data_IF_163895834665
#
_entry.id   IF_163895834665
#
_cell.length_a   1.000
_cell.length_b   1.000
_cell.length_c   1.000
_cell.angle_alpha   90.00
_cell.angle_beta   90.00
_cell.angle_gamma   90.00
#
_symmetry.space_group_name_H-M   'P 1'
#
loop_
_entity.id
_entity.type
_entity.pdbx_description
1 polymer ?
#
# COMPACT_ATOMS: atom_id res chain seq x y z
N UNK A 1 -22.02 -3.89 2.28
CA UNK A 1 -21.29 -2.42 2.15
C UNK A 1 -19.68 -2.87 3.28
N UNK A 2 -18.47 -2.94 3.15
CA UNK A 2 -17.68 -3.73 3.82
C UNK A 2 -17.10 -2.14 4.12
N UNK A 3 -17.12 -1.89 6.23
CA UNK A 3 -15.95 -0.83 5.70
C UNK A 3 -14.54 -1.18 5.96
N UNK A 4 -13.91 0.18 5.52
CA UNK A 4 -12.43 -0.08 5.40
C UNK A 4 -11.50 1.34 6.32
N UNK A 5 -10.79 0.59 7.05
CA UNK A 5 -10.04 1.53 7.96
C UNK A 5 -8.63 2.00 7.18
N UNK A 6 -8.02 3.07 7.02
CA UNK A 6 -6.75 4.02 6.50
C UNK A 6 -5.88 4.20 7.69
N UNK A 7 -4.52 4.11 7.99
CA UNK A 7 -3.59 4.56 8.62
C UNK A 7 -2.97 5.39 8.24
N UNK A 8 -3.17 7.08 8.50
CA UNK A 8 -2.20 7.86 7.71
C UNK A 8 -1.32 7.93 8.87
N UNK A 9 0.10 7.82 8.72
CA UNK A 9 0.98 7.62 9.35
C UNK A 9 2.82 8.98 9.10
N UNK A 10 3.08 9.26 10.79
CA UNK A 10 4.41 9.67 10.37
C UNK A 10 4.91 8.84 11.00
N UNK A 11 5.78 7.39 10.36
CA UNK A 11 6.55 6.66 10.78
C UNK A 11 8.00 6.86 11.23
N UNK A 12 8.23 7.22 12.24
CA UNK A 12 9.84 7.43 12.69
C UNK A 12 10.86 6.24 12.45
N UNK A 13 12.17 6.31 13.39
CA UNK A 13 13.33 5.54 13.30
C UNK A 13 13.33 4.85 14.38
N UNK A 14 12.48 4.66 15.26
CA UNK A 14 12.26 3.77 16.49
C UNK A 14 11.04 2.75 16.02
N UNK A 15 11.70 1.73 15.40
CA UNK A 15 10.54 0.37 15.39
C UNK A 15 10.03 0.25 16.94
N UNK A 16 10.05 0.11 18.01
CA UNK A 16 9.09 0.41 19.29
C UNK A 16 8.11 1.14 19.08
N UNK A 17 8.23 2.44 19.06
CA UNK A 17 7.75 3.89 18.74
C UNK A 17 6.10 3.50 17.56
N UNK A 18 6.49 2.82 16.40
CA UNK A 18 5.88 2.77 15.18
C UNK A 18 5.06 1.46 15.53
N UNK A 19 5.96 0.54 16.55
CA UNK A 19 4.64 -0.70 17.07
C UNK A 19 3.89 -0.55 17.87
N UNK A 20 3.81 0.79 18.92
CA UNK A 20 2.49 0.77 19.52
C UNK A 20 1.62 1.65 18.76
N UNK A 21 2.14 2.59 18.42
CA UNK A 21 1.19 3.65 16.75
C UNK A 21 0.24 2.17 15.94
N UNK A 22 0.93 1.23 15.78
CA UNK A 22 0.09 0.25 14.72
C UNK A 22 -0.67 -0.33 15.59
N UNK A 23 -0.14 -1.03 16.59
CA UNK A 23 -1.25 -1.65 17.94
C UNK A 23 -2.41 -0.52 17.94
N UNK A 24 -2.36 0.78 18.46
CA UNK A 24 -3.35 1.59 18.65
C UNK A 24 -4.18 1.73 17.50
N UNK A 25 -3.76 2.03 16.18
CA UNK A 25 -4.15 2.12 14.86
C UNK A 25 -5.36 1.51 14.71
N UNK A 26 -4.89 -0.35 14.94
CA UNK A 26 -5.41 -1.80 14.75
C UNK A 26 -6.65 -1.62 15.56
N UNK A 27 -6.75 -1.40 17.40
CA UNK A 27 -7.48 -1.08 18.21
C UNK A 27 -8.85 -0.33 17.62
N UNK A 28 -8.03 1.15 17.27
CA UNK A 28 -8.89 2.57 16.88
C UNK A 28 -10.04 1.76 15.56
N UNK A 29 -9.26 1.36 14.40
CA UNK A 29 -10.09 0.84 13.90
C UNK A 29 -10.87 -0.30 13.41
N UNK A 30 -10.65 -1.34 14.42
CA UNK A 30 -12.06 -2.47 14.90
C UNK A 30 -12.75 -1.78 15.86
N UNK A 31 -12.81 -0.94 16.61
CA UNK A 31 -13.65 0.02 17.31
C UNK A 31 -14.70 1.04 16.32
N UNK A 32 -13.85 1.65 15.97
CA UNK A 32 -14.72 2.05 14.71
C UNK A 32 -15.42 1.26 13.96
N UNK A 33 -15.33 -0.10 13.84
CA UNK A 33 -15.98 -0.84 12.93
C UNK A 33 -15.74 -1.35 11.74
N UNK A 34 -14.38 -1.30 11.47
CA UNK A 34 -13.77 -1.60 9.89
C UNK A 34 -13.31 -2.87 10.27
N UNK A 35 -13.90 -3.74 9.06
CA UNK A 35 -13.48 -5.10 9.19
C UNK A 35 -11.61 -5.24 8.46
N UNK A 36 -11.23 -4.09 7.55
CA UNK A 36 -10.01 -4.19 7.42
C UNK A 36 -9.06 -3.08 7.72
N UNK A 37 -8.03 -2.80 8.00
CA UNK A 37 -7.76 -2.27 8.14
C UNK A 37 -6.07 -1.93 7.21
N UNK A 38 -5.92 -0.63 6.29
CA UNK A 38 -4.53 -0.17 5.75
C UNK A 38 -3.46 0.25 6.48
N UNK A 39 -2.37 0.11 6.06
CA UNK A 39 -1.38 0.76 6.73
C UNK A 39 -0.10 1.59 5.62
N UNK A 40 0.51 1.99 6.08
CA UNK A 40 1.32 3.06 4.84
C UNK A 40 2.86 2.24 4.62
N UNK A 41 3.08 2.86 3.65
CA UNK A 41 4.57 2.21 3.64
C UNK A 41 5.72 2.08 4.51
N UNK A 42 6.52 1.29 4.87
CA UNK A 42 7.63 1.08 5.96
C UNK A 42 6.77 1.60 7.09
N UNK A 43 5.96 1.21 7.62
CA UNK A 43 5.02 1.46 8.55
C UNK A 43 5.61 0.90 10.17
N UNK A 44 6.88 0.11 9.87
CA UNK A 44 7.58 -0.31 11.12
C UNK A 44 8.96 0.54 11.46
N UNK A 45 9.05 0.66 10.35
CA UNK A 45 10.70 1.69 10.36
C UNK A 45 10.51 2.64 9.13
N UNK A 46 10.53 4.11 9.42
CA UNK A 46 10.90 4.91 8.24
C UNK A 46 12.71 6.09 8.54
N UNK A 47 14.06 5.07 7.58
CA UNK A 47 14.71 5.66 8.26
C UNK A 47 15.51 5.77 6.79
N UNK A 48 16.32 6.51 6.40
CA UNK A 48 17.39 7.16 5.28
C UNK A 48 18.53 7.00 5.56
N UNK A 49 19.03 6.48 6.75
CA UNK A 49 20.26 6.10 7.04
C UNK A 49 20.30 4.72 7.11
N UNK A 50 20.97 3.91 5.98
CA UNK A 50 20.79 2.78 5.67
C UNK A 50 21.83 2.36 6.85
N UNK A 51 22.98 2.52 7.36
CA UNK A 51 23.66 2.00 7.91
C UNK A 51 22.91 2.03 9.98
N UNK A 52 22.40 2.89 10.61
CA UNK A 52 20.97 3.12 11.54
C UNK A 52 20.12 1.80 11.33
N UNK A 53 19.41 2.16 10.60
CA UNK A 53 18.41 1.03 10.10
C UNK A 53 18.57 0.00 10.06
N UNK A 54 19.89 -0.42 9.27
CA UNK A 54 20.12 -1.76 9.83
C UNK A 54 20.38 -2.60 10.42
N UNK A 55 20.55 -2.01 12.15
CA UNK A 55 20.28 -2.25 13.55
C UNK A 55 19.32 -2.93 13.91
N UNK A 56 18.18 -2.48 13.22
CA UNK A 56 16.66 -2.78 13.52
C UNK A 56 16.38 -3.80 12.31
N UNK A 57 16.72 -3.94 11.66
CA UNK A 57 16.21 -4.82 10.37
C UNK A 57 16.13 -6.72 11.42
N UNK A 58 15.18 -7.31 11.09
CA UNK A 58 15.41 -8.80 11.17
C UNK A 58 14.70 -9.58 10.03
N UNK A 59 14.70 -10.82 9.88
CA UNK A 59 14.14 -11.47 9.32
C UNK A 59 12.71 -11.65 9.64
N UNK A 60 11.81 -12.20 8.40
CA UNK A 60 10.61 -12.07 8.70
C UNK A 60 9.88 -12.64 10.10
N UNK A 61 10.38 -13.95 10.27
CA UNK A 61 9.80 -14.88 11.35
C UNK A 61 10.38 -14.30 12.58
N UNK A 62 11.61 -13.07 13.01
CA UNK A 62 11.92 -12.34 14.28
C UNK A 62 11.50 -11.06 13.99
N UNK A 63 10.66 -10.73 13.55
CA UNK A 63 10.67 -9.12 13.09
C UNK A 63 9.20 -9.08 14.60
N UNK A 64 9.65 -7.81 15.29
CA UNK A 64 8.42 -8.16 16.66
C UNK A 64 7.82 -7.02 16.16
N UNK A 65 7.71 -5.74 15.39
CA UNK A 65 6.69 -5.24 14.95
C UNK A 65 5.45 -6.35 14.05
N UNK A 66 6.02 -6.80 12.89
CA UNK A 66 5.09 -7.98 12.62
C UNK A 66 4.47 -9.04 13.37
N UNK A 67 4.74 -9.10 14.55
CA UNK A 67 4.54 -10.11 15.39
C UNK A 67 3.68 -9.56 16.27
N UNK A 68 3.75 -8.47 16.22
CA UNK A 68 3.14 -7.43 17.35
C UNK A 68 2.02 -7.28 16.47
N UNK A 69 1.70 -6.68 15.06
CA UNK A 69 0.48 -6.33 14.79
C UNK A 69 -0.24 -7.84 14.20
N UNK A 70 0.45 -9.20 13.87
CA UNK A 70 -0.44 -10.10 13.93
C UNK A 70 -1.21 -10.71 15.49
N UNK A 71 -0.60 -10.44 16.41
CA UNK A 71 -0.92 -10.63 17.48
C UNK A 71 -2.17 -9.64 17.96
N UNK A 72 -1.96 -8.11 17.49
CA UNK A 72 -3.02 -7.16 17.60
C UNK A 72 -4.19 -7.59 16.42
N UNK A 73 -4.14 -8.17 15.23
CA UNK A 73 -4.93 -8.18 14.58
C UNK A 73 -5.70 -9.45 14.69
N UNK A 74 -5.33 -10.94 15.96
CA UNK A 74 -6.27 -11.23 16.37
C UNK A 74 -6.83 -10.82 17.69
N UNK A 75 -6.12 -10.21 18.76
CA UNK A 75 -6.85 -9.60 19.45
C UNK A 75 -8.32 -9.18 19.34
N UNK A 76 -7.88 -8.38 18.21
CA UNK A 76 -9.12 -7.46 17.55
C UNK A 76 -10.07 -7.76 16.64
N UNK A 77 -9.81 -9.04 16.35
CA UNK A 77 -10.53 -9.57 15.16
C UNK A 77 -10.77 -8.46 14.08
N UNK A 78 -9.98 -8.56 13.82
CA UNK A 78 -9.51 -7.36 12.59
C UNK A 78 -8.32 -7.63 11.46
N UNK A 79 -8.57 -7.72 9.73
CA UNK A 79 -7.95 -7.95 8.76
C UNK A 79 -6.94 -6.86 8.93
N UNK A 80 -5.73 -7.03 8.38
CA UNK A 80 -5.36 -5.70 8.29
C UNK A 80 -4.09 -6.40 7.31
N UNK A 81 -4.21 -4.85 6.13
CA UNK A 81 -3.05 -4.87 5.32
C UNK A 81 -1.78 -3.93 5.71
N UNK A 82 -0.61 -4.70 6.56
CA UNK A 82 0.37 -4.38 6.70
C UNK A 82 1.38 -3.49 5.47
N UNK A 83 1.44 -1.96 5.18
CA UNK A 83 1.47 -1.61 3.66
C UNK A 83 2.77 -2.25 3.24
N UNK A 84 3.84 -1.96 4.67
CA UNK A 84 4.63 -2.93 4.43
C UNK A 84 5.53 -2.34 5.24
N UNK A 85 6.83 -3.63 5.36
CA UNK A 85 7.96 -3.47 6.57
C UNK A 85 9.30 -4.08 6.12
N UNK A 86 10.64 -3.02 6.09
CA UNK A 86 11.85 -3.67 5.94
C UNK A 86 12.06 -5.12 6.58
N UNK A 87 11.98 -5.90 5.95
CA UNK A 87 12.94 -7.36 6.08
C UNK A 87 14.21 -7.52 5.43
N UNK A 88 14.97 -8.34 6.14
CA UNK A 88 16.14 -9.27 5.63
C UNK A 88 15.87 -10.52 4.36
N UNK A 89 16.23 -10.26 3.53
CA UNK A 89 15.54 -11.42 2.46
C UNK A 89 16.83 -12.46 2.13
N UNK A 90 17.60 -12.52 3.60
CA UNK A 90 18.24 -13.72 2.89
C UNK A 90 19.18 -13.47 2.08
N UNK A 91 19.67 -12.63 1.32
CA UNK A 91 20.49 -12.84 0.49
C UNK A 91 21.40 -11.75 0.25
N UNK A 92 21.89 -10.92 1.55
CA UNK A 92 22.78 -10.11 1.96
C UNK A 92 21.65 -8.61 1.46
N UNK A 93 20.30 -8.59 1.67
CA UNK A 93 19.78 -7.41 0.39
C UNK A 93 18.39 -7.12 1.28
N UNK A 94 17.46 -5.96 1.83
CA UNK A 94 16.21 -6.68 2.40
C UNK A 94 15.05 -6.37 1.32
N UNK A 95 13.94 -6.87 1.89
CA UNK A 95 13.02 -7.04 1.12
C UNK A 95 11.80 -5.82 1.34
N UNK A 96 11.64 -4.68 0.80
CA UNK A 96 10.25 -3.76 1.28
C UNK A 96 8.90 -4.92 0.80
N UNK A 97 8.56 -5.65 2.18
CA UNK A 97 7.54 -6.12 1.93
C UNK A 97 5.67 -6.19 2.50
N UNK A 98 5.16 -6.02 1.67
CA UNK A 98 3.90 -6.11 2.48
C UNK A 98 2.92 -7.43 3.20
N UNK A 99 1.98 -7.24 3.55
CA UNK A 99 1.60 -8.94 4.27
C UNK A 99 0.03 -8.53 4.59
N UNK A 100 -0.75 -9.46 4.28
CA UNK A 100 -2.10 -9.80 4.43
C UNK A 100 -2.46 -10.02 5.66
N UNK A 101 -2.51 -10.15 6.78
CA UNK A 101 -3.15 -11.28 7.69
C UNK A 101 -4.58 -10.48 8.39
N UNK A 102 -4.76 -12.35 8.63
CA UNK A 102 -6.54 -12.56 8.63
C UNK A 102 -6.72 -12.29 10.55
N UNK A 103 -7.93 -12.33 10.83
CA UNK A 103 -8.74 -12.18 11.69
C UNK A 103 -8.17 -12.85 13.19
N UNK A 104 -7.63 -14.05 12.58
CA UNK A 104 -6.68 -15.09 13.19
C UNK A 104 -4.97 -14.37 13.58
N UNK A 105 -4.82 -13.59 12.96
CA UNK A 105 -3.45 -13.29 12.98
C UNK A 105 -2.65 -14.33 12.16
N UNK A 106 -3.04 -15.00 10.92
CA UNK A 106 -2.58 -15.78 9.94
C UNK A 106 -1.54 -14.53 8.91
N UNK A 107 -0.87 -14.90 8.49
CA UNK A 107 -0.20 -14.15 7.31
C UNK A 107 -0.63 -14.85 6.08
N UNK A 108 -1.59 -14.39 5.40
CA UNK A 108 -2.71 -14.93 4.53
C UNK A 108 -1.61 -14.43 2.65
N UNK A 109 -0.75 -13.51 2.56
CA UNK A 109 -0.21 -13.59 1.26
C UNK A 109 1.44 -12.21 2.10
N UNK A 110 2.04 -12.58 1.40
CA UNK A 110 3.13 -11.34 1.35
C UNK A 110 3.14 -10.70 -0.55
N UNK A 111 4.15 -9.80 -0.14
CA UNK A 111 4.05 -8.91 -1.77
C UNK A 111 5.64 -7.99 -1.55
N UNK A 112 6.43 -8.45 -2.30
CA UNK A 112 7.81 -7.70 -2.25
C UNK A 112 7.91 -6.54 -3.45
N UNK A 113 7.97 -5.54 -2.98
CA UNK A 113 7.74 -4.60 -4.46
C UNK A 113 8.29 -4.45 -5.14
N UNK A 114 8.17 -4.73 -6.71
CA UNK A 114 8.63 -5.06 -7.79
C UNK A 114 9.80 -3.89 -8.34
N UNK A 115 8.70 -2.74 -8.45
CA UNK A 115 9.68 -1.74 -8.72
C UNK A 115 10.49 -0.50 -7.85
N UNK A 116 11.88 -0.83 -8.06
CA UNK A 116 12.37 0.21 -6.49
C UNK A 116 12.60 1.78 -7.14
N UNK A 117 12.24 2.13 -5.94
CA UNK A 117 12.22 4.16 -6.14
C UNK A 117 14.15 4.54 -6.85
N UNK A 118 14.47 4.87 -8.09
CA UNK A 118 15.73 4.44 -8.27
C UNK A 118 15.78 6.16 -9.11
N UNK A 119 15.33 7.20 -8.86
CA UNK A 119 15.30 8.48 -9.52
C UNK A 119 16.07 9.93 -8.99
N UNK A 120 16.02 10.94 -9.53
CA UNK A 120 16.73 12.17 -9.85
C UNK A 120 15.19 13.24 -9.52
N UNK A 121 15.26 13.66 -8.32
CA UNK A 121 14.36 14.81 -8.50
C UNK A 121 14.61 16.04 -8.70
N UNK A 122 14.38 17.21 -9.34
CA UNK A 122 14.37 18.30 -9.92
C UNK A 122 14.69 19.20 -8.47
N UNK A 123 14.32 18.96 -7.60
CA UNK A 123 14.08 19.16 -6.08
C UNK A 123 15.95 19.39 -5.66
N UNK A 124 16.49 18.55 -6.45
CA UNK A 124 18.00 17.95 -6.26
C UNK A 124 18.12 16.35 -5.38
N UNK A 125 17.06 15.99 -4.71
CA UNK A 125 17.54 14.77 -4.38
C UNK A 125 16.98 13.88 -4.86
N UNK A 126 18.24 12.73 -4.89
CA UNK A 126 18.40 11.25 -5.24
C UNK A 126 18.27 10.17 -4.48
N UNK A 127 17.00 9.55 -4.76
CA UNK A 127 17.12 8.23 -4.56
C UNK A 127 17.79 6.93 -5.10
N UNK A 128 17.78 6.09 -4.54
CA UNK A 128 18.43 4.33 -4.93
C UNK A 128 18.63 3.41 -4.06
N UNK A 129 16.86 3.01 -4.28
CA UNK A 129 16.16 2.59 -3.93
C UNK A 129 16.67 0.39 -3.74
N UNK A 130 17.67 0.54 -5.04
CA UNK A 130 18.16 -1.02 -5.58
C UNK A 130 19.26 -1.13 -4.64
N UNK A 131 20.46 0.20 -4.11
CA UNK A 131 21.26 -0.30 -3.02
C UNK A 131 20.84 -1.04 -2.13
N UNK A 132 19.75 -1.24 -1.80
CA UNK A 132 19.36 -1.90 0.06
C UNK A 132 18.39 -2.54 -0.38
N UNK A 133 17.53 -2.87 -1.48
CA UNK A 133 16.29 -3.45 -1.65
C UNK A 133 16.43 -4.33 -2.67
N UNK A 134 15.71 -5.20 -2.49
CA UNK A 134 15.22 -6.75 -3.74
C UNK A 134 14.55 -6.31 -3.98
N UNK A 135 14.32 -6.35 -5.57
CA UNK A 135 12.96 -6.07 -6.17
C UNK A 135 12.22 -7.48 -6.08
N UNK A 136 11.15 -7.44 -6.09
CA UNK A 136 10.32 -8.82 -6.25
C UNK A 136 10.23 -9.29 -7.25
N UNK A 137 8.86 -10.33 -7.08
CA UNK A 137 9.77 -11.20 -8.82
C UNK A 137 7.68 -11.17 -8.97
N UNK A 138 7.06 -11.23 -8.68
CA UNK A 138 5.41 -11.85 -8.22
C UNK A 138 4.46 -10.35 -8.06
N UNK A 139 3.52 -10.95 -9.09
CA UNK A 139 2.13 -10.19 -8.92
C UNK A 139 1.32 -11.04 -8.29
N UNK A 140 0.77 -10.26 -6.85
CA UNK A 140 0.03 -10.88 -5.57
C UNK A 140 -1.66 -10.77 -5.45
N UNK A 141 -2.48 -11.57 -5.74
CA UNK A 141 -3.55 -11.41 -5.61
C UNK A 141 -4.37 -11.97 -4.28
N UNK A 142 -4.97 -11.73 -3.44
CA UNK A 142 -5.09 -12.08 -2.24
C UNK A 142 -7.02 -12.52 -1.98
N UNK A 143 -7.42 -13.51 -2.55
CA UNK A 143 -8.19 -13.98 -2.23
C UNK A 143 -9.29 -14.27 -0.71
N UNK A 144 -10.96 -13.67 -0.87
CA UNK A 144 -11.35 -14.64 0.32
C UNK A 144 -11.13 -13.09 1.42
N UNK A 145 -10.84 -11.86 1.77
CA UNK A 145 -10.58 -11.05 1.99
C UNK A 145 -12.11 -9.76 2.06
N UNK A 146 -12.54 -9.36 3.59
CA UNK A 146 -13.51 -8.60 3.77
C UNK A 146 -13.68 -7.50 2.51
N UNK A 147 -12.85 -7.43 1.93
CA UNK A 147 -13.21 -6.26 0.62
C UNK A 147 -12.97 -7.34 -0.80
N UNK A 148 -13.52 -8.54 -1.33
CA UNK A 148 -12.97 -9.53 -2.47
C UNK A 148 -12.29 -9.66 -2.05
N UNK A 149 -11.41 -9.55 -3.89
CA UNK A 149 -9.71 -10.02 -3.93
C UNK A 149 -9.28 -9.19 -3.91
N UNK A 150 -7.93 -9.13 -3.09
CA UNK A 150 -7.03 -7.68 -2.76
C UNK A 150 -5.81 -7.93 -3.65
N UNK A 151 -5.47 -6.99 -4.98
CA UNK A 151 -4.33 -6.95 -5.46
C UNK A 151 -3.55 -5.82 -4.74
N UNK A 152 -2.19 -6.74 -4.28
CA UNK A 152 -1.05 -5.60 -3.54
C UNK A 152 -0.33 -5.06 -4.84
N UNK A 153 0.97 -3.90 -4.14
CA UNK A 153 1.77 -3.10 -4.68
C UNK A 153 2.11 -2.26 -4.03
N UNK A 154 2.91 -1.84 -3.99
CA UNK A 154 3.64 -1.00 -3.11
C UNK A 154 4.13 0.61 -3.64
N UNK A 155 3.81 1.73 -3.48
CA UNK A 155 4.60 3.08 -3.59
C UNK A 155 4.86 3.30 -5.28
N UNK A 156 6.23 3.40 -5.40
CA UNK A 156 6.51 3.33 -6.88
C UNK A 156 5.48 2.26 -7.89
N UNK A 157 5.32 1.27 -7.70
CA UNK A 157 4.36 0.46 -8.42
C UNK A 157 3.57 1.22 -8.70
N UNK A 158 2.66 2.23 -8.48
CA UNK A 158 1.75 3.11 -9.25
C UNK A 158 2.21 3.70 -10.26
N UNK A 159 3.43 4.02 -10.75
CA UNK A 159 3.54 4.53 -12.06
C UNK A 159 3.82 3.13 -13.30
N UNK A 160 3.74 2.12 -13.30
CA UNK A 160 3.25 0.82 -13.79
C UNK A 160 2.26 0.26 -14.41
N UNK A 161 1.52 1.01 -15.11
CA UNK A 161 0.32 0.60 -15.29
C UNK A 161 -0.17 -1.18 -15.95
N UNK A 162 1.24 -1.82 -16.28
CA UNK A 162 1.33 -3.33 -16.77
C UNK A 162 0.51 -3.79 -15.35
N UNK A 163 1.40 -3.38 -14.26
CA UNK A 163 1.01 -4.12 -12.78
C UNK A 163 -0.67 -4.34 -13.09
N UNK A 164 -1.19 -3.06 -12.90
CA UNK A 164 -2.51 -2.58 -12.35
C UNK A 164 -3.58 -3.24 -13.43
N UNK A 165 -2.56 -3.70 -14.70
CA UNK A 165 -3.72 -4.35 -15.87
C UNK A 165 -3.42 -6.08 -15.57
N UNK A 166 -2.42 -6.45 -14.76
CA UNK A 166 -2.33 -8.15 -14.67
C UNK A 166 -3.62 -8.53 -13.44
N UNK A 167 -3.12 -7.33 -12.38
CA UNK A 167 -4.52 -7.33 -11.27
C UNK A 167 -6.01 -7.60 -11.96
N UNK A 168 -6.27 -6.55 -12.61
CA UNK A 168 -7.39 -6.68 -13.24
C UNK A 168 -7.45 -7.74 -14.18
N UNK A 169 -7.12 -7.84 -14.55
CA UNK A 169 -6.98 -9.52 -16.04
C UNK A 169 -7.14 -10.41 -14.78
N UNK A 170 -6.66 -10.39 -13.79
CA UNK A 170 -6.73 -12.18 -12.28
C UNK A 170 -8.21 -11.72 -11.69
N UNK A 171 -8.63 -10.52 -12.17
CA UNK A 171 -10.20 -9.57 -11.53
C UNK A 171 -10.35 -9.91 -10.14
N UNK A 172 -9.16 -8.70 -9.79
CA UNK A 172 -9.37 -8.27 -8.94
C UNK A 172 -10.28 -7.02 -8.37
N UNK A 173 -11.03 -6.98 -6.91
CA UNK A 173 -11.74 -6.03 -7.18
C UNK A 173 -11.57 -5.21 -6.50
N UNK A 174 -10.11 -4.87 -5.63
CA UNK A 174 -9.33 -3.76 -4.91
C UNK A 174 -8.01 -3.92 -5.29
N UNK A 175 -7.60 -3.08 -5.47
CA UNK A 175 -5.69 -2.39 -5.03
C UNK A 175 -5.41 -2.22 -4.52
N UNK A 176 -4.59 -2.10 -2.96
CA UNK A 176 -3.74 -1.09 -2.69
C UNK A 176 -2.60 -0.97 -3.07
N UNK A 177 -2.51 0.28 -2.73
CA UNK A 177 -1.68 1.03 -3.04
C UNK A 177 -0.64 2.04 -1.81
N UNK A 178 -0.08 1.09 -0.66
CA UNK A 178 0.62 1.65 0.32
C UNK A 178 1.69 2.77 -0.29
N UNK A 179 2.20 3.67 0.68
CA UNK A 179 3.15 4.65 -0.09
C UNK A 179 3.68 5.76 0.99
N UNK A 180 4.94 6.07 0.91
CA UNK A 180 5.45 7.23 0.82
C UNK A 180 6.02 8.29 -0.28
N UNK A 181 5.14 8.21 -0.56
CA UNK A 181 5.41 9.21 -1.73
C UNK A 181 6.17 10.95 -1.32
N UNK A 182 6.79 11.49 -1.84
CA UNK A 182 7.56 12.92 -1.54
C UNK A 182 6.66 14.01 -2.38
N UNK A 183 6.72 14.74 -1.97
CA UNK A 183 5.46 15.95 -1.38
C UNK A 183 5.83 16.36 -2.93
N UNK A 184 6.72 16.72 -3.56
CA UNK A 184 6.67 17.14 -5.13
C UNK A 184 5.99 16.44 -6.26
N UNK A 185 6.06 14.94 -5.42
CA UNK A 185 5.45 14.01 -6.87
C UNK A 185 4.09 13.45 -6.29
N UNK A 186 4.30 14.12 -5.23
CA UNK A 186 2.56 13.63 -4.34
C UNK A 186 1.51 14.71 -5.12
N UNK A 187 1.98 16.38 -4.97
CA UNK A 187 0.88 17.64 -5.60
C UNK A 187 0.90 17.05 -6.95
N UNK A 188 1.47 16.75 -7.70
CA UNK A 188 1.66 16.51 -9.40
C UNK A 188 1.24 15.19 -9.68
N UNK A 189 1.24 14.27 -8.83
CA UNK A 189 0.72 12.97 -9.75
C UNK A 189 -0.15 11.75 -9.03
N UNK A 190 -0.27 12.34 -7.14
CA UNK A 190 -1.23 11.25 -6.72
C UNK A 190 -2.25 10.79 -6.81
N UNK A 191 -3.52 11.79 -6.86
CA UNK A 191 -4.46 11.55 -6.95
C UNK A 191 -5.01 11.42 -8.68
N UNK A 192 -4.03 11.94 -9.29
CA UNK A 192 -4.65 11.57 -11.03
C UNK A 192 -3.80 10.03 -10.92
N UNK A 193 -2.93 9.99 -10.81
CA UNK A 193 -2.77 7.98 -10.84
C UNK A 193 -3.01 7.16 -10.37
N UNK A 194 -3.81 7.51 -9.14
CA UNK A 194 -4.48 6.72 -8.67
C UNK A 194 -5.71 6.07 -8.78
N UNK A 195 -6.63 7.52 -9.16
CA UNK A 195 -7.47 7.71 -9.69
C UNK A 195 -7.82 7.24 -11.31
N UNK A 196 -6.73 7.43 -12.27
CA UNK A 196 -6.62 6.56 -13.76
C UNK A 196 -6.38 5.13 -13.03
N UNK A 197 -5.56 4.75 -12.22
CA UNK A 197 -5.94 2.95 -12.06
C UNK A 197 -7.04 2.87 -11.64
N UNK A 198 -8.07 3.11 -10.59
CA UNK A 198 -9.16 2.72 -10.28
C UNK A 198 -10.09 3.16 -11.65
N UNK A 199 -10.16 3.69 -12.64
CA UNK A 199 -10.64 3.76 -13.64
C UNK A 199 -10.62 3.13 -14.92
N UNK A 200 -9.37 2.76 -15.40
CA UNK A 200 -8.92 2.36 -16.37
C UNK A 200 -8.95 0.53 -15.79
N UNK A 201 -9.09 0.06 -14.60
CA UNK A 201 -9.29 -1.09 -14.30
C UNK A 201 -10.88 -1.54 -13.72
N UNK A 202 -11.60 -0.33 -13.58
CA UNK A 202 -12.51 -0.65 -13.62
C UNK A 202 -12.79 -1.20 -11.46
N UNK A 203 -11.76 -0.88 -11.00
CA UNK A 203 -12.49 -1.09 -9.52
C UNK A 203 -11.90 -0.19 -8.40
N UNK A 204 -11.97 -0.75 -7.49
CA UNK A 204 -11.76 0.40 -5.97
C UNK A 204 -10.41 0.25 -5.87
N UNK A 205 -9.56 1.37 -5.47
CA UNK A 205 -8.28 1.88 -4.72
C UNK A 205 -8.27 1.97 -3.48
N UNK A 206 -7.34 1.42 -2.85
CA UNK A 206 -6.94 1.58 -1.01
C UNK A 206 -5.81 2.13 -1.06
N UNK A 207 -5.54 3.27 -1.05
CA UNK A 207 -4.25 4.31 -0.89
C UNK A 207 -3.60 4.63 0.51
N UNK A 208 -2.94 3.65 1.53
CA UNK A 208 -2.44 4.41 2.85
C UNK A 208 -1.52 4.86 2.72
N UNK A 209 -1.33 6.22 3.00
CA UNK A 209 0.20 6.94 2.89
C UNK A 209 0.69 7.70 4.27
N UNK A 210 1.66 7.21 4.21
CA UNK A 210 3.29 8.20 5.03
C UNK A 210 2.45 10.00 4.99
N UNK A 211 2.88 10.65 5.81
CA UNK A 211 2.40 11.78 5.78
C UNK A 211 3.68 13.02 6.88
N UNK A 212 3.65 13.80 6.29
CA UNK A 212 4.11 15.38 7.44
C UNK A 212 5.60 14.89 7.16
N UNK A 213 6.21 14.98 8.32
CA UNK A 213 7.83 15.67 8.21
C UNK A 213 8.32 13.84 9.24
N UNK A 214 9.07 13.71 8.77
CA UNK A 214 10.16 11.97 9.81
C UNK A 214 10.98 12.61 10.40
N UNK A 215 11.27 11.86 11.60
CA UNK A 215 12.45 11.83 12.50
C UNK A 215 13.88 11.59 11.02
N UNK A 216 13.62 11.05 10.14
CA UNK A 216 14.91 11.27 9.47
C UNK A 216 15.20 12.33 8.31
N UNK A 217 14.46 13.52 8.74
CA UNK A 217 14.38 14.56 7.75
C UNK A 217 13.55 14.59 6.68
N UNK A 218 12.34 13.51 5.96
CA UNK A 218 12.10 13.22 4.42
C UNK A 218 10.65 14.12 4.76
N UNK A 219 10.11 14.66 3.93
CA UNK A 219 8.58 14.91 3.70
C UNK A 219 7.49 13.99 2.93
N UNK A 220 6.57 13.42 3.53
CA UNK A 220 5.47 12.57 2.59
C UNK A 220 4.12 13.49 2.63
N UNK A 221 3.64 13.16 1.35
CA UNK A 221 2.89 14.06 1.08
C UNK A 221 1.11 13.66 1.37
N UNK A 222 1.06 12.63 2.21
CA UNK A 222 -0.10 12.33 2.33
C UNK A 222 -1.69 11.80 1.90
N UNK A 223 -2.40 12.37 1.74
CA UNK A 223 -3.76 12.34 1.60
C UNK A 223 -4.11 10.88 1.17
N UNK A 224 -3.92 9.97 2.27
CA UNK A 224 -4.50 8.97 2.40
C UNK A 224 -6.02 8.48 1.24
N UNK A 225 -6.02 7.52 0.35
CA UNK A 225 -7.17 8.10 -0.87
C UNK A 225 -7.79 6.56 -0.61
N UNK A 226 -9.42 6.68 -0.43
CA UNK A 226 -10.38 5.86 -1.08
C UNK A 226 -10.69 5.98 -2.43
N UNK A 227 -11.04 5.54 -3.34
CA UNK A 227 -11.19 5.38 -4.88
C UNK A 227 -12.24 4.66 -5.25
N UNK A 228 -13.27 4.83 -5.86
CA UNK A 228 -14.42 3.89 -6.32
C UNK A 228 -14.30 3.86 -8.03
N UNK A 229 -14.68 2.37 -8.20
CA UNK A 229 -14.42 2.29 -9.94
C UNK A 229 -14.67 3.43 -10.89
N UNK A 230 -15.62 4.60 -10.59
CA UNK A 230 -15.43 5.45 -11.45
C UNK A 230 -14.48 6.70 -11.24
N UNK A 231 -14.05 6.49 -10.51
CA UNK A 231 -13.04 7.66 -10.03
C UNK A 231 -13.34 8.40 -9.03
N UNK A 232 -14.50 8.15 -7.97
CA UNK A 232 -14.81 9.28 -7.54
C UNK A 232 -14.11 9.08 -6.15
N UNK A 233 -13.50 10.54 -5.45
CA UNK A 233 -12.83 10.29 -3.61
C UNK A 233 -14.51 10.20 -2.96
N UNK A 234 -14.05 8.58 -2.06
CA UNK A 234 -14.34 8.17 -1.35
C UNK A 234 -14.30 8.90 0.04
N UNK A 235 -12.94 8.89 0.32
CA UNK A 235 -12.10 9.33 0.90
C UNK A 235 -10.67 10.06 0.71
N UNK A 236 -10.45 11.35 1.67
CA UNK A 236 -9.52 12.07 1.32
C UNK A 236 -8.87 12.13 2.65
N UNK A 237 -7.79 11.82 3.04
CA UNK A 237 -7.33 12.20 4.10
C UNK A 237 -6.56 13.54 4.80
N UNK A 238 -6.06 14.46 3.64
CA UNK A 238 -5.87 15.40 3.91
C UNK A 238 -3.83 15.60 3.87
N UNK A 239 -3.58 16.30 4.93
CA UNK A 239 -2.18 16.27 5.35
C UNK A 239 -2.03 15.73 6.86
N UNK A 240 -2.40 15.79 7.72
CA UNK A 240 -2.98 15.51 9.17
C UNK A 240 -2.88 14.06 9.25
N UNK A 241 -2.32 13.16 9.95
CA UNK A 241 -1.99 11.89 11.04
C UNK A 241 -3.17 11.54 11.40
N UNK A 242 -3.57 10.19 11.49
CA UNK A 242 -4.93 9.50 11.85
C UNK A 242 -5.24 8.46 11.07
N UNK A 243 -6.94 8.21 11.16
CA UNK A 243 -7.53 7.00 11.14
C UNK A 243 -8.97 7.22 10.41
N UNK A 244 -8.96 7.33 8.98
CA UNK A 244 -9.75 7.62 8.16
C UNK A 244 -10.84 6.25 7.95
N UNK A 245 -12.05 6.24 7.78
CA UNK A 245 -12.93 5.24 7.42
C UNK A 245 -13.46 5.66 5.84
N UNK A 246 -13.87 4.40 5.25
CA UNK A 246 -14.58 4.69 4.33
C UNK A 246 -15.70 3.09 3.90
N UNK A 247 -16.70 3.17 3.61
CA UNK A 247 -17.77 2.36 3.51
C UNK A 247 -17.80 1.80 1.77
N UNK A 248 -17.23 0.76 1.52
CA UNK A 248 -16.67 -0.02 0.02
C UNK A 248 -18.52 -1.05 -0.27
N UNK A 249 -18.67 -0.56 -1.48
CA UNK A 249 -20.14 -1.74 -2.21
C UNK A 249 -19.77 -2.38 -3.29
N UNK A 250 -19.06 -3.21 -3.20
CA UNK A 250 -18.38 -3.94 -4.28
C UNK A 250 -19.32 -4.23 -5.51
N UNK A 251 -20.60 -4.30 -5.14
CA UNK A 251 -21.44 -3.99 -6.55
C UNK A 251 -21.01 -2.89 -7.25
N UNK A 252 -20.53 -1.85 -6.77
CA UNK A 252 -20.03 -0.77 -7.89
C UNK A 252 -19.29 -1.10 -8.58
N UNK A 253 -18.50 -2.47 -8.63
CA UNK A 253 -17.78 -2.98 -9.52
C UNK A 253 -18.39 -2.72 -10.41
N UNK A 254 -19.10 -4.11 -10.58
CA UNK A 254 -20.53 -4.98 -11.29
C UNK A 254 -21.31 -3.90 -12.25
N UNK A 255 -22.13 -2.81 -11.36
CA UNK A 255 -22.40 -1.51 -11.96
C UNK A 255 -21.56 -1.21 -13.33
N UNK A 256 -20.37 -0.22 -12.85
CA UNK A 256 -19.43 0.24 -13.77
C UNK A 256 -18.56 -0.26 -15.32
N UNK A 257 -18.40 -1.54 -14.39
CA UNK A 257 -17.70 -2.36 -15.36
C UNK A 257 -19.03 -3.00 -16.45
N UNK A 258 -20.60 -3.02 -16.06
CA UNK A 258 -20.96 -3.45 -17.02
C UNK A 258 -21.45 -1.88 -18.01
N UNK A 259 -21.36 -0.69 -17.50
CA UNK A 259 -21.52 0.73 -18.39
C UNK A 259 -20.62 0.91 -19.56
N UNK A 260 -19.46 0.64 -18.91
CA UNK A 260 -18.12 0.74 -19.41
C UNK A 260 -17.12 -0.69 -19.54
N UNK A 261 -17.52 -1.74 -20.35
CA UNK A 261 -16.67 -2.98 -20.12
C UNK A 261 -15.56 -3.24 -20.84
N UNK A 262 -14.41 -1.98 -20.52
CA UNK A 262 -13.17 -1.83 -21.13
C UNK A 262 -12.10 -3.06 -20.92
N UNK A 263 -12.22 -3.57 -19.61
CA UNK A 263 -11.65 -4.76 -19.48
C UNK A 263 -12.15 -6.28 -20.22
N UNK A 264 -13.14 -6.51 -21.31
CA UNK A 264 -13.92 -6.96 -21.99
C UNK A 264 -13.55 -6.38 -23.12
N UNK A 265 -12.94 -5.50 -23.75
CA UNK A 265 -12.45 -4.93 -25.17
C UNK A 265 -11.06 -5.14 -25.36
N UNK A 266 -10.66 -5.67 -24.10
CA UNK A 266 -9.07 -5.61 -24.59
C UNK A 266 -8.75 -6.17 -25.93
N UNK A 267 -7.79 -5.85 -26.39
CA UNK A 267 -7.26 -6.60 -27.49
C UNK A 267 -5.68 -6.61 -27.37
N UNK A 268 -4.97 -7.96 -28.44
CA UNK A 268 -3.38 -7.56 -27.85
C UNK A 268 -3.05 -5.93 -28.33
N UNK A 269 -2.13 -5.52 -28.12
CA UNK A 269 -1.36 -4.01 -29.00
C UNK A 269 -0.43 -4.89 -29.98
N UNK A 270 -0.20 -4.70 -30.85
CA UNK A 270 1.06 -4.78 -31.75
C UNK A 270 1.96 -4.15 -32.02
N UNK A 271 3.45 -4.31 -32.19
CA UNK A 271 4.23 -3.60 -31.71
C UNK A 271 4.03 -2.04 -32.10
N UNK A 272 4.85 -1.12 -32.01
CA UNK A 272 4.68 0.13 -32.82
C UNK A 272 6.00 -0.18 -34.44
N UNK A 273 5.25 0.33 -35.62
CA UNK A 273 5.78 0.82 -36.50
C UNK A 273 6.46 1.92 -36.52
N UNK A 274 7.82 2.64 -36.60
CA UNK A 274 8.41 3.77 -36.99
C UNK A 274 8.13 3.74 -38.40
N UNK A 275 7.50 5.07 -39.35
CA UNK A 275 7.47 5.08 -40.42
C UNK A 275 8.55 6.74 -40.73
#
# INVERSE_FOLDING_TARGET
>A
MTRVALFQSTTGIDPAASTRALEQAIAEAAAGGAEILFTPEMSGLLDRDSARAAKSLREEAEDPVLAACRAAAREHRIWLHIGSLAVLAGNGKVANRGFVIDREGHIRARYDKLHLFDVDLPTGESWRESNTYSAGSGVVLVNGTPVGKLGLTICYDLRFPGLFARLAEADADIIAVPAAFTVPTGKAHWHILLRARAIEAGLFVVAAAQVGRHEDGRQTFGHSLVIDPWGELLLDMGEEPGIGFADIDLKRISDVRGRIPALSHRRPIPDAVTL
#
